data_IF_817964982999
#
_entry.id   IF_817964982999
#
_cell.length_a   1.000
_cell.length_b   1.000
_cell.length_c   1.000
_cell.angle_alpha   90.00
_cell.angle_beta   90.00
_cell.angle_gamma   90.00
#
_symmetry.space_group_name_H-M   'P 1'
#
loop_
_entity.id
_entity.type
_entity.pdbx_description
1 polymer ?
#
# COMPACT_ATOMS: atom_id res chain seq x y z
N UNK A 1 -10.77 -14.93 -14.76
CA UNK A 1 -10.12 -13.71 -13.59
C UNK A 1 -11.84 -13.52 -12.72
N UNK A 2 -11.81 -13.68 -11.86
CA UNK A 2 -13.41 -13.11 -10.96
C UNK A 2 -13.03 -12.77 -9.60
N UNK A 3 -14.27 -11.93 -9.51
CA UNK A 3 -14.04 -11.90 -7.95
C UNK A 3 -13.54 -12.63 -6.80
N UNK A 4 -13.70 -13.80 -7.16
CA UNK A 4 -13.51 -15.22 -6.50
C UNK A 4 -11.86 -14.94 -5.90
N UNK A 5 -11.35 -14.76 -7.18
CA UNK A 5 -9.62 -14.28 -6.86
C UNK A 5 -9.32 -13.38 -5.52
N UNK A 6 -9.94 -11.94 -6.06
CA UNK A 6 -9.56 -11.56 -5.27
C UNK A 6 -10.22 -11.57 -3.54
N UNK A 7 -11.41 -12.00 -3.14
CA UNK A 7 -11.64 -12.30 -2.19
C UNK A 7 -11.01 -13.42 -1.22
N UNK A 8 -10.40 -14.53 -1.63
CA UNK A 8 -9.63 -15.52 -1.25
C UNK A 8 -8.13 -14.98 -0.89
N UNK A 9 -7.41 -13.83 -1.62
CA UNK A 9 -6.53 -13.58 -1.98
C UNK A 9 -6.50 -11.89 -0.21
N UNK A 10 -7.81 -11.62 -0.34
CA UNK A 10 -7.98 -10.21 0.52
C UNK A 10 -7.32 -11.01 2.01
N UNK A 11 -7.12 -11.69 2.47
CA UNK A 11 -6.49 -11.82 4.01
C UNK A 11 -5.73 -12.88 4.09
N UNK A 12 -5.15 -13.40 2.86
CA UNK A 12 -3.70 -13.89 3.02
C UNK A 12 -2.23 -12.89 3.67
N UNK A 13 -1.75 -12.92 4.82
CA UNK A 13 -1.07 -12.36 5.29
C UNK A 13 0.73 -13.60 5.18
N UNK A 14 1.34 -13.37 4.29
CA UNK A 14 2.54 -13.63 4.54
C UNK A 14 4.15 -12.97 4.59
N UNK A 15 3.83 -12.15 5.71
CA UNK A 15 4.82 -11.34 6.53
C UNK A 15 6.29 -12.02 6.82
N UNK A 16 7.51 -11.38 6.53
CA UNK A 16 8.77 -12.27 6.99
C UNK A 16 9.25 -11.05 7.70
N UNK A 17 9.97 -11.24 8.83
CA UNK A 17 10.43 -10.47 9.69
C UNK A 17 11.79 -10.22 9.21
N UNK A 18 11.81 -8.49 9.06
CA UNK A 18 13.00 -7.23 8.76
C UNK A 18 12.46 -7.43 7.35
N UNK A 19 12.00 -7.44 6.76
CA UNK A 19 11.19 -6.87 5.60
C UNK A 19 10.98 -5.15 5.71
N UNK A 20 10.56 -4.72 4.57
CA UNK A 20 10.50 -2.99 4.58
C UNK A 20 8.84 -2.83 4.45
N UNK A 21 8.29 -2.42 5.25
CA UNK A 21 6.76 -2.23 5.01
C UNK A 21 6.94 -1.09 4.29
N UNK A 22 5.83 -1.72 2.72
CA UNK A 22 5.18 -0.39 1.44
C UNK A 22 3.89 -0.60 2.03
N UNK A 23 3.56 0.79 2.56
CA UNK A 23 2.18 1.40 2.56
C UNK A 23 1.98 2.22 1.36
N UNK A 24 1.28 1.22 0.77
CA UNK A 24 -0.17 2.30 -0.56
C UNK A 24 -0.65 3.29 0.11
N UNK A 25 -0.80 4.15 -1.17
CA UNK A 25 -1.42 5.38 -0.48
C UNK A 25 -2.94 5.04 -0.73
N UNK A 26 -3.87 6.20 -0.44
CA UNK A 26 -5.44 5.84 -0.45
C UNK A 26 -5.80 7.29 -0.30
N UNK A 27 -6.23 8.13 0.26
CA UNK A 27 -6.47 9.38 0.48
C UNK A 27 -6.42 10.49 1.71
N UNK A 28 -6.18 11.85 1.62
CA UNK A 28 -5.37 12.67 2.94
C UNK A 28 -6.93 13.75 3.00
N UNK A 29 -7.28 13.76 4.32
CA UNK A 29 -8.14 15.19 4.08
C UNK A 29 -7.36 16.14 5.02
N UNK A 30 -7.16 17.52 4.46
CA UNK A 30 -6.23 18.33 5.16
C UNK A 30 -5.16 17.83 5.38
N UNK A 31 -4.69 17.82 6.89
CA UNK A 31 -3.26 17.75 7.41
C UNK A 31 -3.39 15.95 7.68
N UNK A 32 -4.49 15.31 8.21
CA UNK A 32 -5.06 14.32 8.61
C UNK A 32 -5.43 12.64 7.35
N UNK A 33 -4.75 11.95 7.84
CA UNK A 33 -5.32 10.29 6.81
C UNK A 33 -6.57 10.15 6.91
N UNK A 34 -6.75 9.64 5.85
CA UNK A 34 -8.13 9.27 5.61
C UNK A 34 -8.71 7.91 6.54
N UNK A 35 -9.81 8.10 6.66
CA UNK A 35 -9.64 6.61 7.88
C UNK A 35 -9.23 5.00 7.07
N UNK A 36 -9.19 5.01 5.31
CA UNK A 36 -8.33 3.98 5.20
C UNK A 36 -7.20 4.31 5.16
N UNK A 37 -6.51 5.31 4.60
CA UNK A 37 -5.20 5.79 4.55
C UNK A 37 -4.67 5.08 6.18
N UNK A 38 -4.97 5.75 7.12
CA UNK A 38 -4.99 6.03 8.38
C UNK A 38 -5.09 4.21 8.95
N UNK A 39 -6.12 3.41 8.77
CA UNK A 39 -5.78 1.77 8.86
C UNK A 39 -4.67 1.74 8.27
N UNK A 40 -4.36 1.92 7.28
CA UNK A 40 -2.72 1.24 6.95
C UNK A 40 -1.56 1.61 7.33
N UNK A 41 -1.70 3.18 7.89
CA UNK A 41 -0.34 3.45 8.85
C UNK A 41 -0.70 2.97 9.64
N UNK A 42 -1.81 2.89 10.41
CA UNK A 42 -1.49 2.05 11.88
C UNK A 42 -0.95 0.17 11.62
N UNK A 43 -1.56 -0.24 10.86
CA UNK A 43 -0.98 -1.45 10.44
C UNK A 43 0.73 -1.82 10.55
N UNK A 44 1.25 -0.98 9.46
CA UNK A 44 2.48 -0.26 9.30
C UNK A 44 3.39 -0.14 10.50
N UNK A 45 2.73 0.58 11.36
CA UNK A 45 3.34 1.13 12.41
C UNK A 45 3.17 -0.27 13.53
N UNK A 46 2.21 -0.89 13.46
CA UNK A 46 1.90 -2.35 13.96
C UNK A 46 3.34 -3.07 13.78
N UNK A 47 3.38 -3.55 12.61
CA UNK A 47 4.22 -4.62 12.64
C UNK A 47 5.65 -4.12 12.33
N UNK A 48 6.22 -2.35 12.76
CA UNK A 48 7.37 -1.85 12.58
C UNK A 48 7.60 -2.17 14.28
N UNK A 49 6.49 -1.98 15.06
CA UNK A 49 6.46 -2.27 16.67
C UNK A 49 6.92 -3.25 16.88
N UNK A 50 6.49 -4.35 16.59
CA UNK A 50 6.66 -5.97 16.42
C UNK A 50 7.76 -6.10 16.44
N UNK A 51 8.29 -5.69 15.38
CA UNK A 51 9.80 -6.28 14.60
C UNK A 51 9.82 -6.83 13.11
N UNK A 52 8.09 -6.74 12.76
CA UNK A 52 7.81 -8.16 11.32
C UNK A 52 8.56 -6.89 10.52
N UNK A 53 8.83 -5.76 10.74
CA UNK A 53 9.42 -4.39 9.77
C UNK A 53 10.13 -3.70 10.05
N UNK A 54 11.59 -3.82 9.58
CA UNK A 54 12.38 -2.55 10.34
C UNK A 54 12.60 -1.04 9.91
N UNK A 55 11.74 -1.17 8.36
CA UNK A 55 11.59 -0.09 8.04
C UNK A 55 10.61 0.03 7.40
N UNK A 56 9.50 1.81 6.86
CA UNK A 56 8.66 1.99 6.59
C UNK A 56 8.72 3.16 4.74
N UNK A 57 8.37 2.10 4.06
CA UNK A 57 7.77 3.22 2.80
C UNK A 57 6.31 3.53 3.00
N UNK A 58 6.54 5.20 2.88
CA UNK A 58 4.97 5.56 2.48
C UNK A 58 4.86 5.98 1.03
N UNK A 59 4.02 5.76 0.05
CA UNK A 59 3.71 5.67 -0.84
C UNK A 59 2.51 6.64 -1.35
N UNK A 60 2.24 7.48 -2.69
CA UNK A 60 1.59 8.68 -2.61
C UNK A 60 1.75 9.67 -2.94
N UNK A 61 1.46 10.75 -3.73
CA UNK A 61 1.69 12.16 -3.94
C UNK A 61 0.58 13.09 -3.79
N UNK A 62 0.90 14.09 -3.62
CA UNK A 62 -0.17 15.35 -3.92
C UNK A 62 -1.52 15.18 -4.77
N UNK A 63 -2.57 15.06 -4.33
CA UNK A 63 -3.43 15.79 -5.39
C UNK A 63 -3.72 16.83 -5.42
N UNK A 64 -5.06 17.03 -6.48
CA UNK A 64 -5.24 18.47 -7.01
C UNK A 64 -5.64 19.34 -5.95
N UNK A 65 -6.08 19.35 -4.94
CA UNK A 65 -7.08 19.56 -3.78
C UNK A 65 -6.01 19.51 -2.81
N UNK A 66 -5.07 18.28 -2.52
CA UNK A 66 -4.78 18.03 -1.08
C UNK A 66 -3.73 19.29 -1.26
N UNK A 67 -3.12 19.66 0.00
CA UNK A 67 -1.78 20.73 0.63
C UNK A 67 -0.59 19.88 0.06
N UNK A 68 -0.31 18.70 1.19
CA UNK A 68 0.24 17.56 1.75
C UNK A 68 0.31 16.34 0.49
N UNK A 69 1.57 15.66 -0.20
CA UNK A 69 1.00 14.36 -0.09
C UNK A 69 0.73 13.29 0.52
N UNK A 70 0.44 12.25 0.06
CA UNK A 70 -0.03 11.11 0.69
C UNK A 70 0.93 10.95 1.81
N UNK A 71 2.39 10.45 1.58
CA UNK A 71 3.76 9.86 1.89
C UNK A 71 3.90 11.08 2.78
N UNK A 72 3.81 12.72 2.81
CA UNK A 72 4.24 12.82 4.09
C UNK A 72 3.37 12.97 5.08
N UNK A 73 2.14 12.69 5.10
CA UNK A 73 0.94 13.22 5.73
C UNK A 73 1.17 11.48 6.62
N UNK A 74 1.46 10.65 5.97
CA UNK A 74 1.81 9.10 6.50
C UNK A 74 2.66 9.22 7.32
N UNK A 75 4.14 9.43 7.05
CA UNK A 75 5.04 10.37 7.54
C UNK A 75 4.94 11.13 9.11
N UNK A 76 4.48 12.13 9.07
CA UNK A 76 4.26 12.27 10.04
C UNK A 76 3.06 11.71 10.94
N UNK A 77 2.34 11.19 10.67
CA UNK A 77 1.42 10.44 11.46
C UNK A 77 2.28 9.32 12.34
N UNK A 78 3.14 8.51 11.34
CA UNK A 78 4.29 7.22 11.43
C UNK A 78 4.83 7.72 13.25
N UNK A 79 5.49 9.11 13.13
CA UNK A 79 6.44 9.81 13.68
C UNK A 79 5.51 10.16 14.71
N UNK A 80 4.11 10.84 14.67
CA UNK A 80 3.69 10.89 15.98
C UNK A 80 3.63 9.66 17.16
N UNK A 81 3.69 8.44 16.07
CA UNK A 81 3.11 7.15 17.34
C UNK A 81 4.24 6.53 17.35
N UNK A 82 5.68 6.99 17.21
CA UNK A 82 6.91 6.34 17.75
C UNK A 82 7.45 5.16 16.82
N UNK A 83 7.52 5.49 15.97
CA UNK A 83 8.46 5.18 14.37
C UNK A 83 9.29 6.48 14.32
N UNK A 84 10.70 5.68 14.55
CA UNK A 84 11.79 6.66 14.70
C UNK A 84 11.72 7.28 12.53
N UNK A 85 12.22 8.70 12.95
CA UNK A 85 12.10 9.25 11.45
C UNK A 85 12.93 8.80 10.24
N UNK A 86 13.89 8.05 11.42
CA UNK A 86 15.42 7.35 10.34
C UNK A 86 15.17 6.21 9.38
N UNK A 87 13.92 5.43 9.98
CA UNK A 87 13.42 4.19 9.61
C UNK A 87 12.09 5.00 8.45
N UNK A 88 12.12 5.63 7.94
CA UNK A 88 11.08 6.00 7.32
C UNK A 88 11.38 7.02 6.02
N UNK A 89 11.16 6.55 4.49
CA UNK A 89 11.16 7.06 3.76
C UNK A 89 9.77 7.15 2.59
N UNK A 90 9.82 7.94 1.90
CA UNK A 90 8.58 8.84 1.19
C UNK A 90 9.04 8.71 -0.19
N UNK A 91 8.34 8.89 -0.78
CA UNK A 91 7.80 8.98 -2.15
C UNK A 91 6.35 9.62 -2.64
N UNK A 92 6.26 11.25 -2.84
CA UNK A 92 5.32 12.10 -3.31
C UNK A 92 5.17 12.59 -4.49
N UNK A 93 5.24 11.59 -5.47
CA UNK A 93 5.16 12.16 -6.67
C UNK A 93 3.74 11.14 -7.72
N UNK A 94 3.84 9.90 -7.28
CA UNK A 94 3.06 8.84 -7.37
C UNK A 94 1.59 8.92 -7.03
N UNK A 95 0.45 8.61 -8.35
CA UNK A 95 -1.12 8.98 -7.93
C UNK A 95 -1.32 7.62 -8.39
N UNK A 96 -0.92 6.83 -9.01
CA UNK A 96 -1.65 5.16 -9.31
C UNK A 96 -0.69 3.77 -8.47
N UNK A 97 -1.52 3.23 -8.15
CA UNK A 97 -0.54 2.26 -8.07
C UNK A 97 0.95 1.70 -8.73
N UNK A 98 0.53 1.35 -9.95
CA UNK A 98 2.20 1.18 -10.30
C UNK A 98 3.02 1.68 -10.51
N UNK A 99 3.02 3.21 -9.89
CA UNK A 99 3.78 4.19 -10.31
C UNK A 99 4.39 4.72 -8.40
N UNK A 100 3.62 4.52 -7.67
CA UNK A 100 3.58 3.86 -6.54
C UNK A 100 4.74 2.76 -6.09
N UNK A 101 4.67 1.74 -6.38
CA UNK A 101 5.82 0.98 -6.68
C UNK A 101 6.66 1.03 -7.26
N UNK A 102 6.71 1.45 -8.37
CA UNK A 102 8.19 1.92 -9.44
C UNK A 102 8.99 2.72 -8.11
N UNK A 103 8.12 3.85 -7.71
CA UNK A 103 9.21 4.91 -7.05
C UNK A 103 9.38 3.97 -5.82
N UNK A 104 8.41 3.42 -4.80
CA UNK A 104 8.99 2.32 -3.79
C UNK A 104 10.10 1.17 -3.87
N UNK A 105 10.26 0.99 -5.06
CA UNK A 105 11.16 0.45 -5.65
C UNK A 105 12.20 0.46 -5.50
N UNK A 106 12.42 1.92 -6.69
CA UNK A 106 13.85 2.93 -6.56
C UNK A 106 14.31 3.07 -5.34
N UNK A 107 13.45 3.75 -4.58
CA UNK A 107 13.53 4.06 -3.12
C UNK A 107 14.71 2.80 -2.23
N UNK A 108 14.08 1.70 -2.14
CA UNK A 108 14.14 0.58 -2.00
C UNK A 108 15.99 -0.14 -2.31
N UNK A 109 15.98 0.44 -3.50
CA UNK A 109 16.88 -0.11 -4.13
C UNK A 109 18.04 0.81 -3.91
N UNK A 110 18.18 1.84 -3.51
CA UNK A 110 18.96 3.16 -3.64
C UNK A 110 19.14 3.35 -1.77
N UNK A 111 18.87 2.20 -0.97
CA UNK A 111 18.61 1.85 0.66
C UNK A 111 19.02 0.75 0.45
N UNK A 112 19.87 -0.18 -0.24
CA UNK A 112 19.61 -2.05 -0.33
C UNK A 112 19.06 -2.61 0.17
N UNK A 113 17.58 -2.30 0.24
CA UNK A 113 16.38 -2.43 0.50
C UNK A 113 15.80 -3.68 -1.10
N UNK A 114 15.68 -5.32 -0.36
CA UNK A 114 15.62 -6.19 -1.58
C UNK A 114 14.27 -7.14 -1.21
N UNK A 115 13.94 -6.88 0.06
CA UNK A 115 12.55 -7.66 0.11
C UNK A 115 11.46 -7.01 1.02
N UNK A 116 9.96 -6.94 0.65
CA UNK A 116 8.95 -6.28 1.24
C UNK A 116 7.99 -6.39 1.50
N UNK A 117 7.14 -6.07 2.35
CA UNK A 117 5.56 -5.99 3.03
C UNK A 117 4.93 -5.48 2.68
N UNK A 118 4.22 -5.50 1.72
CA UNK A 118 2.59 -4.37 0.94
C UNK A 118 1.70 -4.67 2.28
N UNK A 119 1.61 -3.02 2.25
CA UNK A 119 0.36 -3.01 3.22
C UNK A 119 -0.97 -2.04 2.70
N UNK A 120 -1.68 -2.68 2.82
CA UNK A 120 -3.08 -1.91 1.99
C UNK A 120 -3.86 -2.50 1.99
N UNK A 121 -5.45 -2.23 1.90
CA UNK A 121 -6.75 -3.14 2.34
C UNK A 121 -6.98 -4.37 1.78
N UNK A 122 -7.48 -4.61 2.34
CA UNK A 122 -7.87 -6.37 1.94
C UNK A 122 -8.38 -6.80 0.61
N UNK A 123 -9.37 -5.79 0.23
CA UNK A 123 -10.12 -6.07 -1.32
C UNK A 123 -8.55 -5.44 -2.74
N UNK A 124 -7.82 -4.81 -2.43
CA UNK A 124 -6.68 -4.11 -3.09
C UNK A 124 -5.70 -4.73 -3.21
N UNK A 125 -5.87 -5.72 -2.02
CA UNK A 125 -4.58 -6.30 -2.06
C UNK A 125 -3.73 -7.45 -3.28
N UNK A 126 -4.96 -7.98 -3.86
CA UNK A 126 -4.70 -9.06 -5.13
C UNK A 126 -4.01 -7.67 -6.15
N UNK A 127 -4.47 -6.73 -6.51
CA UNK A 127 -3.83 -6.03 -7.37
C UNK A 127 -2.36 -5.54 -7.67
N UNK A 128 -2.51 -4.82 -6.24
CA UNK A 128 -1.04 -4.63 -5.82
C UNK A 128 -0.12 -5.41 -6.27
N UNK A 129 -0.18 -6.46 -5.40
CA UNK A 129 0.75 -7.63 -5.46
C UNK A 129 1.09 -7.97 -6.91
N UNK A 130 -0.09 -8.62 -7.61
CA UNK A 130 0.23 -8.50 -8.99
C UNK A 130 1.21 -7.66 -9.78
N UNK A 131 0.60 -6.22 -9.38
CA UNK A 131 1.58 -4.92 -10.15
C UNK A 131 3.10 -5.15 -9.37
N UNK A 132 3.09 -5.47 -8.25
CA UNK A 132 4.55 -5.65 -7.41
C UNK A 132 5.81 -6.82 -8.09
N UNK A 133 4.60 -7.73 -8.09
CA UNK A 133 5.45 -8.94 -8.96
C UNK A 133 5.45 -9.15 -10.17
N UNK A 134 5.25 -8.23 -11.07
CA UNK A 134 5.60 -7.76 -12.73
C UNK A 134 6.58 -6.83 -12.68
N UNK A 135 6.31 -5.76 -11.45
CA UNK A 135 7.85 -5.26 -11.08
C UNK A 135 9.03 -5.36 -10.74
N UNK A 136 8.91 -7.01 -10.72
CA UNK A 136 10.36 -7.80 -10.17
C UNK A 136 10.07 -7.75 -8.53
N UNK A 137 9.40 -7.24 -7.89
CA UNK A 137 10.07 -6.77 -6.46
C UNK A 137 9.72 -8.05 -5.37
N UNK A 138 10.63 -8.85 -4.88
CA UNK A 138 10.57 -9.56 -3.74
C UNK A 138 9.06 -8.99 -2.72
N UNK A 139 8.31 -9.14 -3.08
CA UNK A 139 6.84 -8.49 -1.89
C UNK A 139 6.15 -9.89 -1.33
N UNK A 140 5.79 -9.63 0.28
CA UNK A 140 4.96 -10.22 0.80
C UNK A 140 3.57 -9.59 1.28
N UNK A 141 1.93 -9.76 1.12
CA UNK A 141 1.24 -9.16 0.95
C UNK A 141 1.06 -9.29 2.90
N UNK A 142 0.68 -8.18 3.47
CA UNK A 142 0.02 -8.13 4.76
C UNK A 142 -0.97 -6.90 4.52
N UNK A 143 -2.48 -7.21 4.49
CA UNK A 143 -3.49 -6.89 4.27
C UNK A 143 -3.84 -6.09 5.81
N UNK A 144 -4.78 -4.91 5.48
CA UNK A 144 -5.06 -4.46 7.03
C UNK A 144 -6.01 -5.19 7.58
N UNK A 145 -6.28 -5.79 9.12
CA UNK A 145 -7.08 -6.67 9.18
C UNK A 145 -8.57 -6.36 9.45
N UNK A 146 -9.07 -5.05 9.41
CA UNK A 146 -10.52 -4.72 8.86
C UNK A 146 -10.37 -3.78 7.97
N UNK A 147 -10.91 -3.78 6.57
CA UNK A 147 -11.50 -3.00 5.81
C UNK A 147 -12.04 -1.78 6.67
N UNK A 148 -12.18 -0.36 6.17
CA UNK A 148 -13.51 0.77 6.43
C UNK A 148 -14.73 0.42 5.22
N UNK A 149 -14.29 -0.01 4.43
CA UNK A 149 -15.50 -0.17 3.80
C UNK A 149 -16.02 -1.71 4.30
N UNK A 150 -17.09 -1.42 5.17
CA UNK A 150 -17.35 -2.75 6.20
C UNK A 150 -19.28 -2.91 5.07
N UNK A 151 -19.64 -2.37 4.90
CA UNK A 151 -21.53 -2.51 4.26
C UNK A 151 -21.34 -3.00 3.01
N UNK A 152 -22.36 -3.97 2.47
CA UNK A 152 -22.12 -4.43 1.00
C UNK A 152 -22.56 -3.46 0.43
N UNK A 153 -23.03 -2.01 0.19
CA UNK A 153 -23.24 -0.72 -0.30
C UNK A 153 -21.43 -0.66 -0.80
N UNK A 154 -21.00 -0.37 -0.11
CA UNK A 154 -19.38 -0.12 -0.47
C UNK A 154 -18.24 -0.90 -0.61
N UNK A 155 -18.65 -2.04 0.28
CA UNK A 155 -18.08 -3.51 -0.74
C UNK A 155 -17.86 -3.48 -1.70
N UNK A 156 -19.11 -3.93 -2.49
CA UNK A 156 -19.45 -4.03 -3.93
C UNK A 156 -19.01 -3.23 -5.11
N UNK A 157 -19.06 -1.92 -4.56
CA UNK A 157 -18.25 -1.23 -5.89
C UNK A 157 -16.98 -1.26 -5.79
N UNK A 158 -16.44 -1.16 -4.31
CA UNK A 158 -15.30 -1.65 -4.72
C UNK A 158 -14.49 -2.64 -5.16
N UNK A 159 -14.78 -3.75 -4.82
CA UNK A 159 -14.88 -4.89 -5.45
C UNK A 159 -14.88 -5.02 -6.98
N UNK A 160 -15.83 -4.17 -7.47
CA UNK A 160 -16.38 -4.12 -8.90
C UNK A 160 -14.90 -3.24 -9.54
N UNK A 161 -15.22 -2.15 -8.95
CA UNK A 161 -13.52 -1.10 -9.09
C UNK A 161 -12.60 -1.77 -9.35
N UNK A 162 -11.77 -3.09 -8.06
CA UNK A 162 -10.68 -3.35 -8.51
C UNK A 162 -10.94 -4.66 -9.13
N UNK A 163 -11.75 -5.51 -9.61
CA UNK A 163 -11.59 -6.33 -10.56
C UNK A 163 -11.64 -5.80 -12.12
N UNK A 164 -12.33 -4.09 -12.09
CA UNK A 164 -11.61 -4.18 -13.59
C UNK A 164 -10.11 -3.32 -13.79
N UNK A 165 -10.09 -2.42 -12.60
CA UNK A 165 -8.92 -2.17 -12.64
C UNK A 165 -7.76 -3.02 -12.78
N UNK A 166 -7.47 -4.87 -12.43
CA UNK A 166 -6.78 -5.92 -12.21
C UNK A 166 -6.77 -6.36 -13.76
N UNK A 167 -8.03 -6.56 -14.12
CA UNK A 167 -8.04 -6.64 -16.11
C UNK A 167 -8.13 -5.50 -16.76
N UNK A 168 -7.64 -4.75 -16.74
CA UNK A 168 -7.32 -4.09 -17.13
C UNK A 168 -5.94 -3.27 -17.26
N UNK A 169 -5.04 -4.10 -16.47
CA UNK A 169 -3.88 -3.78 -15.98
C UNK A 169 -2.85 -5.26 -17.07
N UNK A 170 -3.63 -6.18 -16.45
CA UNK A 170 -3.85 -7.18 -17.28
C UNK A 170 -3.48 -7.56 -19.01
N UNK A 171 -4.45 -6.72 -18.98
CA UNK A 171 -4.91 -6.71 -20.92
C UNK A 171 -3.49 -5.68 -21.19
N UNK A 172 -3.23 -4.71 -20.86
CA UNK A 172 -2.30 -3.56 -21.03
C UNK A 172 -1.49 -4.49 -21.10
N UNK A 173 -0.80 -5.34 -20.31
CA UNK A 173 0.31 -6.12 -20.10
C UNK A 173 0.27 -7.44 -21.42
N UNK A 174 -1.07 -7.81 -21.19
CA UNK A 174 -0.74 -8.74 -22.42
C UNK A 174 -0.51 -8.13 -23.94
N UNK A 175 -1.26 -6.86 -24.06
CA UNK A 175 -1.08 -6.12 -25.65
C UNK A 175 1.07 -5.76 -25.61
N UNK A 176 1.39 -5.27 -24.55
CA UNK A 176 2.97 -4.75 -24.84
C UNK A 176 3.45 -6.42 -24.92
#
# INVERSE_FOLDING_TARGET
MTMWEIVSYSHKDHRRHGDTAVVLGAAVYGQSPSPVFQSRIDHAIHLYQTGDADKIIFTGGRSERDIHAESEVGRRYAIQHGVVPEDIYIEDVSRITETNLIQAKKLGDAQLISTYTLVSDPLHMKRAVVIAEHLGMDVKSSPTPNSRYQSLRTKVPFLMRETFLLMGYRVIQWIK
#
